data_IF_822133275929
#
_entry.id   IF_822133275929
#
_cell.length_a   1.000
_cell.length_b   1.000
_cell.length_c   1.000
_cell.angle_alpha   90.00
_cell.angle_beta   90.00
_cell.angle_gamma   90.00
#
_symmetry.space_group_name_H-M   'P 1'
#
loop_
_entity.id
_entity.type
_entity.pdbx_description
1 polymer ?
#
# COMPACT_ATOMS: atom_id res chain seq x y z
N UNK A 1 -5.15 34.53 54.77
CA UNK A 1 -4.31 33.94 55.79
C UNK A 1 -4.26 32.49 55.95
N UNK A 2 -4.08 31.72 55.71
CA UNK A 2 -3.91 30.08 56.13
C UNK A 2 -4.99 29.00 55.97
N UNK A 3 -5.39 28.28 55.65
CA UNK A 3 -4.47 26.79 55.80
C UNK A 3 -5.35 25.61 54.59
N UNK A 4 -4.16 25.22 53.82
CA UNK A 4 -3.98 23.71 53.75
C UNK A 4 -4.82 22.86 54.55
N UNK A 5 -5.53 21.72 53.63
CA UNK A 5 -5.58 20.62 54.24
C UNK A 5 -5.48 19.60 52.53
N UNK A 6 -4.30 18.85 52.44
CA UNK A 6 -4.21 17.55 51.52
C UNK A 6 -5.64 16.47 51.94
N UNK A 7 -5.65 16.03 50.56
CA UNK A 7 -6.10 14.59 50.32
C UNK A 7 -5.85 13.84 49.45
N UNK A 8 -4.78 13.10 49.73
CA UNK A 8 -4.27 11.98 48.32
C UNK A 8 -5.36 10.80 48.27
N UNK A 9 -6.09 10.68 47.65
CA UNK A 9 -6.71 9.20 46.99
C UNK A 9 -6.10 9.00 45.54
N UNK A 10 -5.31 7.70 45.93
CA UNK A 10 -4.86 6.81 44.93
C UNK A 10 -5.45 6.06 44.55
N UNK A 11 -6.57 6.03 43.43
CA UNK A 11 -7.39 4.67 42.72
C UNK A 11 -6.60 4.16 42.19
N UNK A 12 -6.37 2.57 42.00
CA UNK A 12 -5.31 1.76 41.42
C UNK A 12 -6.39 1.26 40.26
N UNK A 13 -6.10 1.29 39.36
CA UNK A 13 -6.12 0.39 37.77
C UNK A 13 -7.85 -0.34 38.18
N UNK A 14 -8.67 -0.23 37.35
CA UNK A 14 -9.69 -1.63 36.25
C UNK A 14 -9.53 -0.93 34.56
N UNK A 15 -8.64 -2.75 34.79
CA UNK A 15 -8.84 -3.03 33.10
C UNK A 15 -10.11 -3.03 32.84
N UNK A 16 -10.45 -1.85 31.53
CA UNK A 16 -11.67 -1.67 30.88
C UNK A 16 -11.72 -3.27 29.55
N UNK A 17 -11.82 -4.22 30.05
CA UNK A 17 -11.75 -5.49 28.55
C UNK A 17 -12.86 -4.89 28.37
N UNK A 18 -12.96 -4.44 27.17
CA UNK A 18 -14.60 -4.19 26.41
C UNK A 18 -14.01 -3.74 25.15
N UNK A 19 -13.63 -4.14 23.90
CA UNK A 19 -14.28 -5.30 23.07
C UNK A 19 -15.90 -4.10 22.42
N UNK A 20 -15.13 -3.11 21.58
CA UNK A 20 -15.83 -2.44 20.35
C UNK A 20 -15.61 -1.16 20.16
N UNK A 21 -14.24 -1.36 19.11
CA UNK A 21 -13.83 -0.41 18.15
C UNK A 21 -13.71 -1.14 17.15
N UNK A 22 -15.02 -0.68 15.71
CA UNK A 22 -15.16 -0.57 14.38
C UNK A 22 -14.19 0.35 14.33
N UNK A 23 -12.87 -0.45 14.52
CA UNK A 23 -12.00 0.61 13.09
C UNK A 23 -11.83 0.28 12.04
N UNK A 24 -12.81 1.24 11.29
CA UNK A 24 -12.67 1.43 9.74
C UNK A 24 -11.09 1.63 9.23
N UNK A 25 -10.31 0.99 9.56
CA UNK A 25 -8.89 1.59 9.43
C UNK A 25 -8.10 0.71 8.74
N UNK A 26 -7.52 0.57 7.36
CA UNK A 26 -6.74 0.16 6.50
C UNK A 26 -6.40 -1.31 6.86
N UNK A 27 -7.30 -1.75 6.05
CA UNK A 27 -6.24 -3.56 5.94
C UNK A 27 -5.06 -3.81 5.43
N UNK A 28 -4.42 -3.88 6.27
CA UNK A 28 -2.44 -4.67 5.49
C UNK A 28 -3.01 -6.29 5.04
N UNK A 29 -3.23 -6.00 3.96
CA UNK A 29 -3.15 -7.49 3.24
C UNK A 29 -1.72 -8.50 2.86
N UNK A 30 -1.60 -9.48 3.85
CA UNK A 30 -0.61 -10.00 2.76
C UNK A 30 -1.12 -11.27 1.89
N UNK A 31 -0.86 -11.42 0.97
CA UNK A 31 -1.47 -12.43 -0.13
C UNK A 31 -0.28 -13.10 -1.21
N UNK A 32 -0.39 -13.54 -2.01
CA UNK A 32 -0.01 -14.45 -3.22
C UNK A 32 -0.49 -13.15 -4.51
N UNK A 33 -1.54 -12.21 -4.53
CA UNK A 33 -1.59 -12.05 -5.72
C UNK A 33 -2.27 -10.15 -5.36
N UNK A 34 -1.92 -9.32 -6.22
CA UNK A 34 -1.88 -7.71 -5.61
C UNK A 34 -4.08 -8.06 -6.02
N UNK A 35 -3.93 -6.33 -4.95
CA UNK A 35 -5.38 -6.56 -5.21
C UNK A 35 -5.40 -4.68 -5.25
N UNK A 36 -5.00 -3.77 -6.11
CA UNK A 36 -5.10 -2.50 -6.47
C UNK A 36 -6.09 -2.02 -5.72
N UNK A 37 -6.29 -0.56 -5.07
CA UNK A 37 -7.58 -0.12 -5.13
C UNK A 37 -8.82 0.55 -5.97
N UNK A 38 -9.47 0.51 -5.98
CA UNK A 38 -10.00 1.01 -7.53
C UNK A 38 -10.07 2.39 -8.21
N UNK A 39 -9.47 3.35 -7.27
CA UNK A 39 -9.42 4.61 -8.06
C UNK A 39 -7.72 4.60 -8.87
N UNK A 40 -7.23 3.99 -8.62
CA UNK A 40 -5.98 3.39 -9.30
C UNK A 40 -5.75 2.69 -10.65
N UNK A 41 -6.82 1.96 -10.45
CA UNK A 41 -7.45 0.98 -11.82
C UNK A 41 -7.15 1.96 -13.05
N UNK A 42 -6.60 1.60 -14.15
CA UNK A 42 -6.51 2.31 -15.51
C UNK A 42 -5.10 2.46 -15.79
N UNK A 43 -4.47 3.04 -16.92
CA UNK A 43 -3.54 3.71 -17.72
C UNK A 43 -2.92 4.80 -17.21
N UNK A 44 -1.53 4.78 -16.54
CA UNK A 44 -0.87 6.25 -16.49
C UNK A 44 0.20 6.24 -16.94
N UNK A 45 0.23 7.72 -17.47
CA UNK A 45 1.92 8.14 -17.75
C UNK A 45 2.25 9.02 -17.88
N UNK A 46 3.79 9.19 -17.09
CA UNK A 46 4.72 9.95 -17.14
C UNK A 46 5.00 11.22 -18.19
N UNK A 47 5.49 11.99 -18.18
CA UNK A 47 5.73 13.13 -19.10
C UNK A 47 7.18 12.07 -19.93
N UNK A 48 7.65 10.99 -19.29
CA UNK A 48 8.65 10.65 -20.17
C UNK A 48 7.85 9.38 -20.62
N UNK A 49 8.76 8.23 -21.09
CA UNK A 49 8.27 6.71 -22.03
C UNK A 49 7.55 6.08 -20.69
N UNK A 50 7.05 6.15 -19.16
CA UNK A 50 6.94 5.11 -18.39
C UNK A 50 5.51 5.60 -18.37
N UNK A 51 5.09 4.16 -17.91
CA UNK A 51 3.76 4.27 -18.12
C UNK A 51 3.13 2.81 -16.97
N UNK A 52 2.18 3.11 -15.73
CA UNK A 52 1.66 1.72 -15.32
C UNK A 52 0.60 1.46 -16.01
N UNK A 53 0.00 0.33 -15.68
CA UNK A 53 -1.32 -0.41 -16.07
C UNK A 53 -1.86 -1.08 -14.70
N UNK A 54 -2.50 -1.05 -13.99
CA UNK A 54 -3.13 -1.15 -13.29
C UNK A 54 -4.57 -2.05 -13.26
N UNK A 55 -4.61 -3.19 -12.71
CA UNK A 55 -5.47 -4.26 -12.92
C UNK A 55 -6.43 -4.30 -11.70
N UNK A 56 -7.49 -5.06 -11.45
CA UNK A 56 -7.85 -5.71 -10.44
C UNK A 56 -6.86 -6.84 -9.81
N UNK A 57 -5.56 -7.29 -10.45
CA UNK A 57 -5.04 -8.25 -9.70
C UNK A 57 -3.28 -8.42 -10.10
N UNK A 58 -3.34 -6.97 -11.10
CA UNK A 58 -1.65 -6.65 -11.38
C UNK A 58 -1.56 -5.09 -11.62
N UNK A 59 -0.17 -5.18 -10.81
CA UNK A 59 0.62 -3.86 -11.67
C UNK A 59 1.55 -4.28 -12.66
N UNK A 60 1.20 -3.54 -13.76
CA UNK A 60 2.12 -3.26 -14.92
C UNK A 60 2.75 -2.67 -15.32
N UNK A 61 3.99 -2.44 -15.43
CA UNK A 61 5.20 -1.29 -15.96
C UNK A 61 5.58 -1.26 -17.25
N UNK A 62 5.72 -0.23 -17.68
CA UNK A 62 6.33 -0.11 -19.66
C UNK A 62 7.60 0.84 -19.12
N UNK A 63 8.62 0.76 -19.58
CA UNK A 63 9.78 1.73 -19.57
C UNK A 63 10.45 1.29 -20.71
N UNK A 64 10.47 2.36 -21.48
CA UNK A 64 11.45 2.21 -22.98
C UNK A 64 11.07 1.01 -23.61
N UNK A 65 9.40 0.44 -23.60
CA UNK A 65 8.75 -0.74 -24.84
C UNK A 65 9.03 -1.34 -24.12
N UNK A 66 9.76 -2.11 -23.15
CA UNK A 66 10.14 -3.18 -22.25
C UNK A 66 8.41 -3.61 -21.04
N UNK A 67 7.65 -4.00 -20.82
CA UNK A 67 6.70 -4.46 -20.12
C UNK A 67 6.78 -5.22 -19.27
N UNK A 68 6.64 -5.24 -18.22
CA UNK A 68 6.69 -5.96 -17.14
C UNK A 68 5.29 -6.09 -16.12
N UNK A 69 4.78 -7.37 -16.50
CA UNK A 69 3.97 -7.70 -15.01
C UNK A 69 4.04 -8.43 -13.53
N UNK A 70 3.82 -8.22 -12.63
CA UNK A 70 4.46 -8.47 -11.16
C UNK A 70 3.45 -9.44 -11.31
N UNK A 71 1.91 -9.73 -11.49
CA UNK A 71 1.19 -10.83 -10.99
C UNK A 71 1.96 -11.98 -12.42
N UNK A 72 2.03 -11.84 -13.75
CA UNK A 72 2.82 -13.18 -14.19
C UNK A 72 4.26 -13.32 -13.49
N UNK A 73 5.04 -12.28 -12.92
CA UNK A 73 6.43 -12.86 -12.01
C UNK A 73 6.02 -13.59 -10.67
N UNK A 74 4.98 -13.22 -9.91
CA UNK A 74 4.20 -13.85 -9.17
C UNK A 74 4.06 -15.26 -9.46
N UNK A 75 3.34 -15.38 -10.49
CA UNK A 75 3.00 -16.57 -11.22
C UNK A 75 4.18 -17.62 -11.45
N UNK A 76 5.14 -17.11 -12.15
CA UNK A 76 6.72 -17.30 -12.38
C UNK A 76 7.42 -18.35 -11.26
N UNK A 77 7.38 -17.06 -10.17
CA UNK A 77 7.89 -17.76 -8.69
C UNK A 77 7.24 -18.71 -8.30
N UNK A 78 5.66 -18.86 -7.92
CA UNK A 78 5.11 -19.80 -7.74
C UNK A 78 5.66 -21.34 -8.48
N UNK A 79 5.82 -21.20 -10.08
CA UNK A 79 5.73 -22.42 -10.81
C UNK A 79 6.59 -22.83 -10.32
N UNK A 80 7.81 -22.29 -9.98
CA UNK A 80 9.49 -22.28 -9.50
C UNK A 80 9.35 -22.98 -8.09
N UNK A 81 8.45 -22.87 -7.35
CA UNK A 81 8.31 -22.89 -5.97
C UNK A 81 9.50 -21.67 -5.00
N UNK A 82 9.61 -20.87 -5.58
CA UNK A 82 10.13 -20.27 -4.66
C UNK A 82 9.21 -19.29 -3.77
N UNK A 83 9.61 -19.27 -2.54
CA UNK A 83 8.81 -18.08 -2.08
C UNK A 83 9.04 -16.76 -2.07
N UNK A 84 7.92 -15.93 -2.14
CA UNK A 84 7.13 -14.74 -1.89
C UNK A 84 6.13 -14.56 -1.23
N UNK A 85 6.38 -12.66 -1.28
CA UNK A 85 4.95 -12.29 0.09
C UNK A 85 4.77 -11.05 -0.95
N UNK A 86 3.29 -10.64 -1.29
CA UNK A 86 2.41 -9.71 -1.87
C UNK A 86 2.48 -8.78 -0.25
N UNK A 87 2.48 -7.69 0.21
CA UNK A 87 1.87 -7.36 1.20
C UNK A 87 1.50 -5.39 0.72
N UNK A 88 0.24 -5.23 1.25
CA UNK A 88 -0.62 -3.96 0.55
C UNK A 88 -1.08 -3.62 1.42
N UNK A 89 -0.76 -1.80 1.45
CA UNK A 89 -1.42 -1.12 2.31
C UNK A 89 -2.43 -0.09 1.45
N UNK A 90 -3.74 0.46 1.27
CA UNK A 90 -4.53 1.03 1.05
C UNK A 90 -5.22 2.03 1.23
N UNK A 91 -5.30 3.19 1.25
CA UNK A 91 -6.09 4.40 1.50
C UNK A 91 -6.69 4.61 0.57
N UNK A 92 -8.23 5.79 0.78
CA UNK A 92 -8.58 6.67 -0.42
C UNK A 92 -7.60 7.58 -1.14
N UNK A 93 -6.75 7.51 -0.50
CA UNK A 93 -5.61 8.48 -1.28
C UNK A 93 -4.38 8.18 -1.58
N UNK A 94 -3.60 6.52 -0.89
CA UNK A 94 -2.91 5.81 -1.29
C UNK A 94 -2.60 4.60 -1.61
N UNK A 95 -1.87 3.87 -2.19
CA UNK A 95 -1.72 2.29 -2.20
C UNK A 95 0.21 2.10 -2.34
N UNK A 96 0.52 1.60 -1.14
CA UNK A 96 1.81 0.77 -1.03
C UNK A 96 1.50 -0.94 -1.36
N UNK A 97 2.38 -1.42 -2.23
CA UNK A 97 2.67 -2.85 -2.54
C UNK A 97 3.94 -2.66 -2.25
N UNK A 98 3.99 -3.94 -1.46
CA UNK A 98 5.28 -4.35 -1.23
C UNK A 98 5.38 -6.02 -1.75
N UNK A 99 6.58 -6.39 -2.83
CA UNK A 99 6.49 -7.51 -3.17
C UNK A 99 8.34 -8.19 -3.06
N UNK A 100 8.25 -8.86 -2.33
CA UNK A 100 9.70 -9.89 -1.57
C UNK A 100 9.66 -11.01 -2.24
N UNK A 101 10.69 -10.95 -2.33
CA UNK A 101 11.36 -12.57 -3.17
C UNK A 101 12.92 -13.05 -2.89
N UNK A 102 13.26 -14.10 -2.87
CA UNK A 102 14.77 -14.45 -2.53
C UNK A 102 15.68 -13.13 -3.06
N UNK A 103 15.39 -12.68 -4.78
CA UNK A 103 16.16 -11.78 -5.37
C UNK A 103 15.98 -10.07 -5.02
N UNK A 104 15.17 -10.16 -4.15
CA UNK A 104 15.02 -8.76 -3.44
C UNK A 104 13.11 -8.38 -3.13
N UNK A 105 13.61 -7.02 -3.07
CA UNK A 105 12.29 -6.26 -2.76
C UNK A 105 11.92 -5.18 -3.47
N UNK A 106 10.15 -5.06 -4.27
CA UNK A 106 10.15 -4.28 -5.22
C UNK A 106 9.20 -3.81 -3.73
N UNK A 107 9.37 -2.07 -4.06
CA UNK A 107 8.59 -1.21 -3.25
C UNK A 107 7.70 -0.50 -4.62
N UNK A 108 6.00 -0.61 -4.62
CA UNK A 108 5.55 0.33 -4.73
C UNK A 108 4.76 1.25 -4.11
N UNK A 109 4.69 2.65 -4.56
CA UNK A 109 3.87 3.98 -3.70
C UNK A 109 3.74 4.59 -4.19
N UNK A 110 2.06 5.13 -4.21
CA UNK A 110 1.95 5.89 -4.61
C UNK A 110 0.69 6.78 -3.88
N UNK A 111 0.40 8.22 -4.08
CA UNK A 111 -0.36 9.07 -3.55
C UNK A 111 -1.25 9.86 -4.86
N UNK A 112 -2.87 9.51 -4.36
CA UNK A 112 -3.57 10.11 -5.23
C UNK A 112 -3.70 12.11 -4.92
N UNK A 113 -3.44 12.89 -5.98
CA UNK A 113 -2.84 13.93 -5.50
C UNK A 113 -4.36 14.50 -6.21
N UNK A 114 -4.97 13.93 -7.53
CA UNK A 114 -6.36 14.78 -8.18
C UNK A 114 -7.23 13.04 -9.14
N UNK A 115 -8.27 13.04 -9.53
CA UNK A 115 -8.81 11.83 -10.19
C UNK A 115 -8.09 11.46 -10.69
N UNK A 116 -7.33 12.31 -12.00
CA UNK A 116 -6.78 12.13 -12.67
C UNK A 116 -5.02 12.07 -12.60
N UNK A 117 -4.44 12.23 -11.42
CA UNK A 117 -3.37 12.51 -10.93
C UNK A 117 -2.93 11.65 -10.05
N UNK A 118 -1.80 11.02 -9.92
CA UNK A 118 -0.69 10.78 -8.48
C UNK A 118 0.38 10.97 -8.85
N UNK A 119 0.77 10.74 -7.98
CA UNK A 119 2.72 10.64 -7.77
C UNK A 119 2.82 9.26 -7.17
N UNK A 120 4.20 8.58 -7.68
CA UNK A 120 4.90 7.41 -7.65
C UNK A 120 6.43 8.34 -6.97
N UNK A 121 6.90 7.49 -5.62
CA UNK A 121 8.11 8.01 -4.44
C UNK A 121 8.36 5.97 -4.72
N UNK A 122 8.13 5.07 -5.16
CA UNK A 122 8.55 3.56 -5.23
C UNK A 122 8.76 3.22 -6.43
N UNK A 123 8.73 2.05 -6.96
CA UNK A 123 9.54 1.21 -8.08
C UNK A 123 10.03 2.11 -9.36
N UNK A 124 9.05 3.23 -10.04
CA UNK A 124 8.97 4.25 -11.28
C UNK A 124 8.85 5.42 -10.23
N UNK A 125 9.35 5.89 -9.93
CA UNK A 125 9.04 7.71 -9.40
C UNK A 125 8.72 8.46 -9.99
N UNK A 126 7.69 9.46 -10.19
CA UNK A 126 7.58 10.15 -11.11
C UNK A 126 6.50 10.71 -10.83
N UNK A 127 5.46 11.93 -11.53
CA UNK A 127 4.21 12.42 -11.65
C UNK A 127 3.37 11.75 -12.64
N UNK A 128 2.03 10.90 -12.30
CA UNK A 128 1.46 10.34 -13.55
C UNK A 128 0.23 11.02 -13.62
N UNK A 129 -0.19 11.04 -14.88
CA UNK A 129 -1.51 11.30 -15.65
C UNK A 129 -2.47 10.19 -16.58
N UNK A 130 -3.77 9.65 -15.45
CA UNK A 130 -4.45 8.88 -16.18
C UNK A 130 -4.85 9.34 -17.70
N UNK A 131 -5.28 7.91 -18.84
CA UNK A 131 -5.01 8.36 -20.11
C UNK A 131 -6.47 8.08 -20.06
#
# INVERSE_FOLDING_TARGET
MKKLILLLSLVIITACSSSSDDDSGKANTTGDSFNPPAWIIGTWKDTGATTYNFTNDDIICTVSGSRLSFKDQAKSLKDAKITYSIKETKTDNSYVAEFKFSAGTTIFSFTKTADNKMTSDGYLSGNYTKQ
#
